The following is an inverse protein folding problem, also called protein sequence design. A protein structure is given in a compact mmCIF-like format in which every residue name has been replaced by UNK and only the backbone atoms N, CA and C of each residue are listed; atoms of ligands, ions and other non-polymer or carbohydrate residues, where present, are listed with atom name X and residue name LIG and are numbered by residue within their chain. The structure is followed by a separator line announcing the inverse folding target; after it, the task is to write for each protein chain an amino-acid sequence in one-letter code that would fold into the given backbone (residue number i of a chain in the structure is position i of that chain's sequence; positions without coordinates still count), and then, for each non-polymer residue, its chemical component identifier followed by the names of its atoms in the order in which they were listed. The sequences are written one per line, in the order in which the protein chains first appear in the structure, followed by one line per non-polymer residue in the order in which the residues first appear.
data_IF_858491388134
#
_entry.id   IF_858491388134
#
_cell.length_a   1.000
_cell.length_b   1.000
_cell.length_c   1.000
_cell.angle_alpha   90.00
_cell.angle_beta   90.00
_cell.angle_gamma   90.00
#
_symmetry.space_group_name_H-M   'P 1'
#
loop_
_entity.id
_entity.type
_entity.pdbx_description
1 polymer ?
#
# COMPACT_ATOMS: atom_id res chain seq x y z
N UNK A 1 4.50 2.22 -6.77
CA UNK A 1 4.69 3.47 -6.85
C UNK A 1 3.49 4.04 -5.70
N UNK A 2 3.10 4.70 -4.93
CA UNK A 2 1.86 4.97 -4.91
C UNK A 2 1.75 6.09 -4.42
N UNK A 3 0.81 7.12 -5.30
CA UNK A 3 0.43 8.49 -5.26
C UNK A 3 -0.61 8.48 -4.66
N UNK A 4 -0.30 9.23 -3.65
CA UNK A 4 -1.06 9.72 -2.46
C UNK A 4 -1.56 11.24 -2.86
N UNK A 5 -3.06 11.99 -2.75
CA UNK A 5 -3.50 13.20 -2.67
C UNK A 5 -3.45 13.79 -1.84
N UNK A 6 -1.81 15.09 -1.96
CA UNK A 6 -1.59 15.84 -1.10
C UNK A 6 -2.92 16.13 0.22
N UNK A 7 -2.08 16.11 1.40
CA UNK A 7 -2.62 16.86 2.96
C UNK A 7 -1.99 16.73 3.95
N UNK A 8 -1.08 17.70 3.49
CA UNK A 8 -0.59 17.97 4.86
C UNK A 8 0.15 17.81 6.16
N UNK A 9 1.50 17.96 6.40
CA UNK A 9 2.11 17.68 7.86
C UNK A 9 1.64 16.17 8.41
N UNK A 10 2.93 15.46 9.39
CA UNK A 10 4.36 15.81 9.89
C UNK A 10 5.30 14.86 9.76
N UNK A 11 6.25 15.53 10.15
CA UNK A 11 7.63 14.71 9.97
C UNK A 11 7.82 13.65 11.33
N UNK A 12 8.45 12.40 10.69
CA UNK A 12 9.05 11.94 11.67
C UNK A 12 10.22 10.88 10.69
N UNK A 13 11.65 11.39 11.15
CA UNK A 13 12.67 10.85 10.23
C UNK A 13 13.66 9.63 10.63
N UNK A 14 13.49 9.03 10.01
CA UNK A 14 14.34 7.84 9.60
C UNK A 14 14.72 7.31 8.45
N UNK A 15 15.60 7.38 7.44
CA UNK A 15 16.09 7.55 6.31
C UNK A 15 16.83 6.21 6.00
N UNK A 16 16.81 5.72 5.39
CA UNK A 16 18.15 4.29 4.41
C UNK A 16 17.44 3.60 3.55
N UNK A 17 17.24 4.50 2.95
CA UNK A 17 16.62 4.50 1.64
C UNK A 17 17.04 5.17 0.25
N UNK A 18 18.11 5.29 -0.49
CA UNK A 18 19.02 6.01 -0.48
C UNK A 18 18.73 6.74 -2.15
N UNK A 19 17.79 6.42 -2.86
CA UNK A 19 17.40 7.23 -4.66
C UNK A 19 16.00 7.59 -4.28
N UNK A 20 14.74 7.15 -3.60
CA UNK A 20 13.48 7.60 -4.53
C UNK A 20 12.56 8.12 -3.22
N UNK A 21 13.15 8.29 -1.61
CA UNK A 21 13.04 9.31 -0.80
C UNK A 21 12.97 10.97 -1.11
N UNK A 22 13.22 11.16 -2.46
CA UNK A 22 13.83 12.59 -2.72
C UNK A 22 12.96 13.35 -3.64
N UNK A 23 12.09 12.18 -4.10
CA UNK A 23 10.22 13.35 -4.81
C UNK A 23 9.41 13.50 -3.78
N UNK A 24 9.01 14.86 -4.16
CA UNK A 24 8.04 14.92 -3.04
C UNK A 24 6.67 14.34 -2.94
N UNK A 25 6.44 14.02 -4.25
CA UNK A 25 5.38 13.41 -4.22
C UNK A 25 5.22 11.66 -4.05
N UNK A 26 6.48 11.21 -3.43
CA UNK A 26 6.87 9.90 -2.74
C UNK A 26 7.15 9.84 -1.36
N UNK A 27 5.81 9.39 -0.42
CA UNK A 27 6.02 9.05 0.67
C UNK A 27 6.59 7.68 1.15
N UNK A 28 7.85 7.41 2.21
CA UNK A 28 7.56 5.73 2.21
C UNK A 28 6.58 5.27 3.39
N UNK A 29 5.86 4.36 3.50
CA UNK A 29 4.68 3.98 4.58
C UNK A 29 6.16 2.78 5.52
N UNK A 30 6.34 3.31 6.61
CA UNK A 30 6.51 1.94 7.20
C UNK A 30 5.44 0.67 7.54
N UNK A 31 6.40 -0.36 7.59
CA UNK A 31 5.40 -1.67 8.47
C UNK A 31 4.86 -0.92 9.95
N UNK A 32 4.17 -0.67 9.80
CA UNK A 32 3.55 -0.01 10.82
C UNK A 32 1.85 -0.24 11.74
N UNK A 33 1.46 -1.50 11.04
CA UNK A 33 -0.13 -2.47 11.09
C UNK A 33 0.63 -3.87 12.07
N UNK A 34 -0.15 -3.47 13.09
CA UNK A 34 -0.40 -4.94 13.57
C UNK A 34 -1.17 -6.25 12.62
N UNK A 35 -0.49 -7.45 12.50
CA UNK A 35 -0.97 -8.50 11.74
C UNK A 35 -1.99 -8.61 12.40
N UNK A 36 -2.59 -8.71 13.41
CA UNK A 36 -3.53 -8.97 14.44
C UNK A 36 -4.74 -7.73 13.59
N UNK A 37 -4.58 -7.11 13.32
CA UNK A 37 -5.84 -5.89 12.89
C UNK A 37 -5.69 -6.01 11.18
N UNK A 38 -5.18 -6.76 10.64
CA UNK A 38 -5.65 -7.39 9.18
C UNK A 38 -6.79 -8.07 8.80
N UNK A 39 -7.42 -7.78 8.25
CA UNK A 39 -8.71 -8.65 8.25
C UNK A 39 -8.44 -9.84 6.88
N UNK A 40 -8.02 -10.57 7.75
CA UNK A 40 -7.58 -12.36 6.25
C UNK A 40 -8.72 -12.81 5.83
N UNK A 41 -9.94 -12.16 6.19
CA UNK A 41 -11.65 -12.97 5.54
C UNK A 41 -11.34 -13.39 4.12
N UNK A 42 -11.41 -14.25 3.13
CA UNK A 42 -11.41 -14.75 1.90
C UNK A 42 -9.40 -14.83 1.66
N UNK A 43 -8.90 -14.85 2.66
CA UNK A 43 -7.48 -15.84 1.96
C UNK A 43 -7.46 -17.04 2.08
N UNK A 44 -7.47 -17.77 1.28
CA UNK A 44 -7.59 -19.00 0.97
C UNK A 44 -6.21 -19.59 0.69
N UNK A 45 -5.02 -18.78 0.41
CA UNK A 45 -4.16 -19.35 0.33
C UNK A 45 -2.90 -18.71 0.80
N UNK A 46 -1.54 -19.07 1.42
CA UNK A 46 -0.08 -17.97 1.63
C UNK A 46 0.17 -16.77 0.86
N UNK A 47 -0.22 -16.78 -0.40
CA UNK A 47 -0.46 -15.76 -1.29
C UNK A 47 -0.68 -14.42 -0.95
N UNK A 48 -1.83 -14.59 -0.56
CA UNK A 48 -2.97 -14.00 -0.44
C UNK A 48 -2.55 -12.80 1.04
N UNK A 49 -1.71 -13.63 1.95
CA UNK A 49 -1.35 -13.07 3.21
C UNK A 49 -0.89 -11.47 3.13
N UNK A 50 0.43 -11.36 2.21
CA UNK A 50 0.87 -10.20 1.95
C UNK A 50 -0.04 -9.23 0.93
N UNK A 51 -0.82 -9.52 0.37
CA UNK A 51 -1.70 -8.76 -0.63
C UNK A 51 -2.99 -8.05 0.47
N UNK A 52 -3.01 -8.87 1.37
CA UNK A 52 -4.53 -8.03 2.69
C UNK A 52 -3.62 -7.28 3.29
N UNK A 53 -2.24 -7.47 3.51
CA UNK A 53 -1.37 -6.69 4.22
C UNK A 53 -1.56 -4.81 4.16
N UNK A 54 -0.51 -5.27 2.40
CA UNK A 54 -0.73 -4.02 1.65
C UNK A 54 -1.85 -3.72 1.20
N UNK A 55 -3.07 -4.33 1.62
CA UNK A 55 -4.54 -3.60 1.13
C UNK A 55 -4.79 -3.24 2.68
N UNK A 56 -4.65 -3.73 3.61
CA UNK A 56 -5.20 -2.44 4.77
C UNK A 56 -4.17 -1.74 5.13
N UNK A 57 -2.42 -1.83 4.76
CA UNK A 57 -1.89 -0.74 5.00
C UNK A 57 -2.12 0.42 4.15
N UNK A 58 -3.10 0.63 2.90
CA UNK A 58 -3.38 1.50 1.76
C UNK A 58 -4.36 2.34 2.45
N UNK A 59 -5.38 1.11 3.06
CA UNK A 59 -6.74 1.80 3.94
C UNK A 59 -6.68 2.44 5.02
N UNK A 60 -5.34 2.36 5.94
CA UNK A 60 -5.13 2.95 7.10
C UNK A 60 -4.33 4.24 6.94
N UNK A 61 -3.61 3.98 5.71
CA UNK A 61 -3.22 5.74 5.07
C UNK A 61 -4.18 6.43 4.27
N UNK A 62 -5.42 6.13 4.47
CA UNK A 62 -6.11 7.01 3.32
C UNK A 62 -5.54 6.55 1.67
N UNK A 63 -4.70 5.69 1.42
CA UNK A 63 -4.68 5.42 -0.09
C UNK A 63 -4.98 4.69 -1.05
N UNK A 64 -4.12 4.69 -2.43
CA UNK A 64 -4.44 3.27 -3.11
C UNK A 64 -3.68 2.52 -3.69
N UNK A 65 -3.72 1.24 -3.56
CA UNK A 65 -2.23 0.08 -3.61
C UNK A 65 -2.68 0.09 -5.42
N UNK A 66 -1.20 0.58 -5.85
CA UNK A 66 -1.26 0.44 -7.47
C UNK A 66 -0.35 -1.01 -7.68
N UNK A 67 -1.33 -1.78 -9.09
CA UNK A 67 -0.42 -2.86 -8.75
C UNK A 67 -0.78 -3.81 -9.99
N UNK A 68 0.08 -4.26 -11.03
CA UNK A 68 -0.09 -5.10 -12.16
C UNK A 68 -0.63 -6.72 -11.89
N UNK A 69 -0.61 -6.99 -10.46
CA UNK A 69 -1.68 -8.20 -10.50
C UNK A 69 -2.89 -8.11 -10.29
N UNK A 70 -3.64 -8.41 -11.65
CA UNK A 70 -5.15 -8.88 -11.47
C UNK A 70 -5.98 -9.16 -10.33
N UNK A 71 -5.09 -10.38 -10.11
CA UNK A 71 -6.18 -11.19 -8.41
C UNK A 71 -6.10 -10.22 -7.36
N UNK A 72 -5.01 -9.33 -7.33
CA UNK A 72 -4.89 -8.47 -6.31
C UNK A 72 -6.18 -7.56 -6.88
N UNK A 73 -6.02 -6.82 -7.44
CA UNK A 73 -6.97 -5.50 -7.76
C UNK A 73 -8.16 -5.79 -7.96
N UNK A 74 -8.55 -7.91 -8.17
CA UNK A 74 -9.90 -7.88 -8.01
C UNK A 74 -10.26 -7.84 -6.60
N UNK A 75 -9.57 -8.56 -5.94
CA UNK A 75 -10.20 -8.94 -4.53
C UNK A 75 -10.18 -7.98 -3.72
N UNK A 76 -9.40 -7.05 -3.70
CA UNK A 76 -8.74 -5.30 -2.74
C UNK A 76 -9.47 -3.86 -3.85
N UNK A 77 -10.57 -4.36 -4.72
CA UNK A 77 -11.02 -3.43 -5.79
C UNK A 77 -11.72 -2.15 -4.99
N UNK A 78 -12.42 -2.28 -3.56
CA UNK A 78 -11.94 -0.38 -2.65
C UNK A 78 -11.23 -0.08 -3.04
N UNK A 79 -9.90 -0.65 -2.59
CA UNK A 79 -8.50 -0.01 -2.50
C UNK A 79 -7.44 0.15 -3.41
N UNK A 80 -7.41 -1.10 -4.05
CA UNK A 80 -6.34 -1.56 -5.44
C UNK A 80 -6.74 -0.89 -6.66
N UNK A 81 -6.01 -0.56 -7.49
CA UNK A 81 -6.16 -0.08 -9.01
C UNK A 81 -5.13 -1.14 -9.92
N UNK A 82 -5.24 -1.86 -10.63
CA UNK A 82 -4.86 -2.62 -11.57
C UNK A 82 -4.15 -1.18 -12.60
N UNK A 83 -2.99 -1.61 -12.38
CA UNK A 83 -2.21 -0.25 -13.80
C UNK A 83 -2.10 -1.37 -15.30
N UNK A 84 -2.14 -0.73 -16.46
CA UNK A 84 -2.03 -1.47 -17.53
C UNK A 84 -0.66 -0.30 -18.01
N UNK A 85 0.13 -1.30 -18.48
CA UNK A 85 1.24 -1.25 -19.18
C UNK A 85 0.57 -0.62 -20.70
N UNK A 86 0.83 0.35 -21.31
CA UNK A 86 0.12 0.81 -22.73
C UNK A 86 1.69 0.74 -23.60
#
# INVERSE_FOLDING_TARGET
MITTRDSRRSEVHHPTGHCLGRDPRHEFWPDSLSFADVTLTGVIGHRQVTDAYLAQLARAHNGRLATFDRGLAELHSDVAELLSTE
#
